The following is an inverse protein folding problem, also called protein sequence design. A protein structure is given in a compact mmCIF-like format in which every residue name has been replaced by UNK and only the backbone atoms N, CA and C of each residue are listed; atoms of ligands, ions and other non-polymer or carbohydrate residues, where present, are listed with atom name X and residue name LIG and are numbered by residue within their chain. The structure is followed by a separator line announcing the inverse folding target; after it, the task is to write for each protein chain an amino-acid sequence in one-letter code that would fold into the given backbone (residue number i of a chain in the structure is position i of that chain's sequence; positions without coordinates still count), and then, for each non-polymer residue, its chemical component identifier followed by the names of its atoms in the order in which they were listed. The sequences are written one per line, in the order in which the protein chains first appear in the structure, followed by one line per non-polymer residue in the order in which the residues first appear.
data_IF_140620581703
#
_entry.id   IF_140620581703
#
_cell.length_a   1.000
_cell.length_b   1.000
_cell.length_c   1.000
_cell.angle_alpha   90.00
_cell.angle_beta   90.00
_cell.angle_gamma   90.00
#
_symmetry.space_group_name_H-M   'P 1'
#
loop_
_entity.id
_entity.type
_entity.pdbx_description
1 polymer ?
#
# COMPACT_ATOMS: atom_id res chain seq x y z
N UNK A 1 -58.25 35.55 15.73
CA UNK A 1 -57.31 34.37 16.47
C UNK A 1 -57.61 33.01 15.72
N UNK A 2 -56.15 33.06 14.96
CA UNK A 2 -55.53 31.84 14.65
C UNK A 2 -54.04 31.46 15.06
N UNK A 3 -54.16 30.34 16.13
CA UNK A 3 -52.77 29.87 16.54
C UNK A 3 -52.23 29.17 15.57
N UNK A 4 -51.22 29.77 15.08
CA UNK A 4 -50.22 28.90 14.25
C UNK A 4 -49.18 27.49 15.15
N UNK A 5 -49.35 26.47 15.26
CA UNK A 5 -48.33 25.62 15.78
C UNK A 5 -46.86 25.94 15.24
N UNK A 6 -46.07 26.34 15.57
CA UNK A 6 -45.19 26.31 15.56
C UNK A 6 -44.21 25.13 15.64
N UNK A 7 -44.36 24.30 14.56
CA UNK A 7 -43.43 22.82 15.18
C UNK A 7 -42.24 23.24 14.45
N UNK A 8 -41.44 23.50 16.44
CA UNK A 8 -39.69 23.16 16.13
C UNK A 8 -39.06 21.70 15.97
N UNK A 9 -38.79 21.78 15.00
CA UNK A 9 -38.08 20.86 14.24
C UNK A 9 -37.15 20.49 15.06
N UNK A 10 -36.90 20.10 16.32
CA UNK A 10 -35.50 19.55 16.48
C UNK A 10 -34.85 18.81 15.72
N UNK A 11 -34.04 19.24 14.68
CA UNK A 11 -32.90 18.31 13.99
C UNK A 11 -31.68 17.86 15.13
N UNK A 12 -32.29 16.33 15.97
CA UNK A 12 -31.36 16.09 16.55
C UNK A 12 -29.60 15.67 15.36
N UNK A 13 -29.08 16.46 15.65
CA UNK A 13 -27.86 16.04 14.74
C UNK A 13 -27.36 15.56 15.71
N UNK A 14 -27.09 13.95 15.13
CA UNK A 14 -26.11 12.66 15.41
C UNK A 14 -24.93 13.33 15.29
N UNK A 15 -24.40 13.89 17.05
CA UNK A 15 -22.60 13.66 16.81
C UNK A 15 -22.53 12.38 16.82
N UNK A 16 -21.33 11.97 15.48
CA UNK A 16 -20.91 11.21 15.26
C UNK A 16 -19.46 11.55 15.97
N UNK A 17 -19.26 10.12 17.02
CA UNK A 17 -18.49 10.09 17.65
C UNK A 17 -17.23 9.53 17.06
N UNK A 18 -16.44 10.51 16.47
CA UNK A 18 -15.47 9.77 15.77
C UNK A 18 -13.85 9.90 16.47
N UNK A 19 -13.60 8.70 16.68
CA UNK A 19 -11.97 8.15 17.75
C UNK A 19 -11.01 8.58 16.82
N UNK A 20 -10.17 9.24 16.89
CA UNK A 20 -9.40 9.47 16.82
C UNK A 20 -8.47 7.97 16.95
N UNK A 21 -7.04 7.99 15.91
CA UNK A 21 -6.43 7.08 15.90
C UNK A 21 -5.46 6.79 17.17
N UNK A 22 -4.99 5.56 18.03
CA UNK A 22 -3.52 5.17 19.01
C UNK A 22 -2.57 5.56 18.21
N UNK A 23 -1.79 6.15 19.42
CA UNK A 23 -0.34 6.59 18.64
C UNK A 23 0.84 5.64 19.28
N UNK A 24 0.26 4.77 20.74
CA UNK A 24 0.98 3.58 21.07
C UNK A 24 1.24 3.00 20.35
N UNK A 25 0.69 2.34 19.46
CA UNK A 25 0.74 1.51 18.75
C UNK A 25 2.03 1.11 17.78
N UNK A 26 2.83 2.57 17.49
CA UNK A 26 3.76 3.14 16.42
C UNK A 26 4.80 2.90 17.50
N UNK A 27 4.97 2.69 18.46
CA UNK A 27 6.12 2.57 20.08
C UNK A 27 6.23 1.24 20.77
N UNK A 28 5.07 0.97 21.36
CA UNK A 28 4.78 -0.34 22.29
C UNK A 28 5.30 -1.59 21.24
N UNK A 29 6.30 -2.04 22.52
CA UNK A 29 7.02 -3.46 22.00
C UNK A 29 6.49 -4.40 21.41
N UNK A 30 5.60 -4.90 21.57
CA UNK A 30 4.31 -5.52 21.24
C UNK A 30 3.83 -5.92 19.66
N UNK A 31 4.09 -4.50 18.92
CA UNK A 31 4.02 -4.14 17.97
C UNK A 31 5.41 -4.74 16.69
N UNK A 32 6.39 -4.19 17.55
CA UNK A 32 7.66 -4.26 16.80
C UNK A 32 7.58 -5.46 16.19
N UNK A 33 7.05 -6.74 15.88
CA UNK A 33 7.05 -7.74 15.13
C UNK A 33 6.58 -7.72 14.01
N UNK A 34 5.50 -6.50 14.06
CA UNK A 34 4.47 -6.27 12.57
C UNK A 34 5.47 -5.23 12.05
N UNK A 35 6.02 -4.53 12.11
CA UNK A 35 7.07 -3.46 12.09
C UNK A 35 8.42 -3.31 11.13
N UNK A 36 8.90 -4.73 10.66
CA UNK A 36 10.05 -4.76 9.97
C UNK A 36 9.27 -4.22 8.52
N UNK A 37 9.93 -2.79 8.77
CA UNK A 37 10.03 -1.86 7.16
C UNK A 37 10.08 -2.86 5.95
N UNK A 38 11.72 -3.53 5.99
CA UNK A 38 12.61 -3.62 5.15
C UNK A 38 11.85 -5.16 4.55
N UNK A 39 10.98 -6.33 5.59
CA UNK A 39 10.56 -7.13 5.41
C UNK A 39 9.52 -6.45 4.42
N UNK A 40 8.60 -5.69 4.48
CA UNK A 40 7.82 -5.51 4.04
C UNK A 40 8.28 -5.17 2.18
N UNK A 41 9.20 -4.02 2.17
CA UNK A 41 9.52 -3.52 0.93
C UNK A 41 10.42 -4.56 0.04
N UNK A 42 10.75 -5.50 0.84
CA UNK A 42 11.30 -7.00 0.19
C UNK A 42 10.67 -7.84 -0.31
N UNK A 43 8.94 -8.17 -0.02
CA UNK A 43 8.14 -8.73 0.03
C UNK A 43 7.91 -9.33 -1.85
N UNK A 44 7.95 -10.24 -2.22
CA UNK A 44 7.76 -10.92 -3.20
C UNK A 44 6.22 -10.38 -3.94
N UNK A 45 5.35 -10.11 -3.74
CA UNK A 45 4.05 -9.10 -4.41
C UNK A 45 4.90 -7.81 -4.35
N UNK A 46 5.50 -7.59 -5.48
CA UNK A 46 6.05 -5.88 -5.58
C UNK A 46 5.34 -4.82 -5.66
N UNK A 47 3.95 -5.28 -5.51
CA UNK A 47 2.74 -3.94 -5.97
C UNK A 47 1.86 -4.05 -4.83
N UNK A 48 1.26 -2.67 -4.41
CA UNK A 48 0.81 -2.42 -3.37
C UNK A 48 -0.03 -1.53 -4.04
N UNK A 49 -1.71 -1.35 -3.68
CA UNK A 49 -2.38 -0.57 -4.38
C UNK A 49 -3.09 0.29 -2.40
N UNK A 50 -2.71 1.21 -2.70
CA UNK A 50 -3.60 2.49 -1.28
C UNK A 50 -5.29 1.98 -2.31
N UNK A 51 -5.50 1.56 -0.60
CA UNK A 51 -6.82 1.39 -0.42
C UNK A 51 -7.61 2.23 0.12
N UNK A 52 -6.94 2.18 1.16
CA UNK A 52 -8.02 3.57 2.19
C UNK A 52 -6.52 5.07 2.86
N UNK A 53 -7.00 5.83 2.99
CA UNK A 53 -6.30 7.29 3.38
C UNK A 53 -7.31 8.10 4.77
N UNK A 54 -6.69 8.61 5.89
CA UNK A 54 -7.25 9.16 6.38
C UNK A 54 -7.67 10.51 6.28
N UNK A 55 -6.73 11.33 5.00
CA UNK A 55 -6.59 12.41 4.85
C UNK A 55 -6.92 12.92 3.18
N UNK A 56 -7.27 14.41 2.76
CA UNK A 56 -7.71 14.38 1.40
C UNK A 56 -6.07 14.87 0.92
N UNK A 57 -6.09 14.10 -0.54
CA UNK A 57 -4.83 14.42 -1.61
C UNK A 57 -5.12 14.68 -3.02
N UNK A 58 -4.65 15.75 -3.47
CA UNK A 58 -5.49 16.41 -4.74
C UNK A 58 -4.50 17.08 -5.23
N UNK A 59 -4.87 16.90 -6.43
CA UNK A 59 -3.53 18.03 -7.34
C UNK A 59 -4.84 18.62 -8.20
N UNK A 60 -4.38 19.98 -8.38
CA UNK A 60 -5.68 20.95 -8.94
C UNK A 60 -7.07 20.94 -8.88
N UNK A 61 -7.39 20.44 -7.43
CA UNK A 61 -8.71 20.49 -6.80
C UNK A 61 -8.90 19.05 -7.10
N UNK A 62 -8.04 17.97 -7.77
CA UNK A 62 -8.69 16.95 -8.26
C UNK A 62 -8.31 15.92 -7.69
N UNK A 63 -9.06 14.91 -6.94
CA UNK A 63 -8.55 13.69 -6.08
C UNK A 63 -7.67 12.64 -6.63
N UNK A 64 -6.45 12.09 -6.03
CA UNK A 64 -6.09 10.97 -6.24
C UNK A 64 -6.77 9.55 -6.56
N UNK A 65 -6.50 9.02 -7.64
CA UNK A 65 -7.63 7.71 -7.15
C UNK A 65 -6.53 6.47 -7.85
N UNK A 66 -6.63 4.98 -7.61
CA UNK A 66 -6.02 4.04 -8.21
C UNK A 66 -4.78 4.40 -7.89
N UNK A 67 -3.99 5.00 -6.09
CA UNK A 67 -3.15 5.17 -6.41
C UNK A 67 -2.17 3.97 -6.02
N UNK A 68 -1.03 3.36 -6.33
CA UNK A 68 -0.20 2.08 -6.32
C UNK A 68 1.19 2.56 -6.18
N UNK A 69 2.28 1.51 -5.45
CA UNK A 69 3.68 1.69 -5.13
C UNK A 69 4.09 0.43 -5.79
N UNK A 70 4.81 0.38 -6.49
CA UNK A 70 6.18 -0.88 -6.95
C UNK A 70 7.57 -0.74 -6.79
N UNK A 71 7.75 -1.61 -5.70
CA UNK A 71 9.39 -1.83 -5.36
C UNK A 71 9.76 -2.57 -6.47
N UNK A 72 10.92 -1.56 -6.78
CA UNK A 72 11.83 -2.17 -8.04
C UNK A 72 12.77 -2.95 -7.39
N UNK A 73 13.65 -2.52 -6.52
CA UNK A 73 14.48 -3.66 -5.96
C UNK A 73 15.49 -2.82 -4.36
N UNK A 74 15.99 -2.99 -4.14
CA UNK A 74 16.95 -2.16 -2.88
C UNK A 74 18.22 -1.84 -4.11
N UNK A 75 18.56 -1.06 -3.67
CA UNK A 75 20.36 -0.11 -3.66
C UNK A 75 20.99 -0.96 -3.21
N UNK A 76 22.77 -1.29 -3.73
CA UNK A 76 23.56 -1.80 -3.75
C UNK A 76 23.95 -1.50 -2.36
N UNK A 77 24.24 -1.91 -1.65
CA UNK A 77 25.18 -1.60 -0.50
C UNK A 77 24.03 -0.79 0.43
N UNK A 78 23.26 -0.71 0.89
CA UNK A 78 22.32 0.18 1.80
C UNK A 78 21.10 -0.42 1.89
N UNK A 79 20.41 0.67 2.49
CA UNK A 79 18.61 0.34 3.31
C UNK A 79 17.68 1.01 2.21
N UNK A 80 18.24 1.41 0.93
CA UNK A 80 17.33 2.70 0.24
C UNK A 80 16.71 1.48 -0.87
N UNK A 81 15.51 1.54 -1.16
CA UNK A 81 14.74 0.74 -2.13
C UNK A 81 14.45 1.81 -3.15
N UNK A 82 14.53 1.33 -4.77
CA UNK A 82 13.85 2.03 -6.15
C UNK A 82 12.15 1.39 -6.16
N UNK A 83 11.35 2.71 -5.68
CA UNK A 83 9.84 2.26 -6.52
C UNK A 83 9.44 3.24 -7.23
N UNK A 84 8.70 2.49 -8.13
CA UNK A 84 7.37 3.82 -8.40
C UNK A 84 6.31 4.01 -7.84
N UNK A 85 5.98 5.48 -7.71
CA UNK A 85 4.88 5.23 -7.31
C UNK A 85 3.87 6.00 -8.41
N UNK A 86 2.45 5.95 -9.18
CA UNK A 86 1.66 5.70 -9.55
C UNK A 86 0.11 6.45 -8.97
N UNK A 87 -0.31 7.36 -10.01
CA UNK A 87 -2.14 7.36 -9.41
C UNK A 87 -2.44 7.99 -10.38
N UNK A 88 -3.71 7.71 -10.60
CA UNK A 88 -4.97 8.35 -11.96
C UNK A 88 -5.69 9.93 -11.61
N UNK A 89 -5.28 11.02 -12.34
CA UNK A 89 -6.46 11.76 -12.14
C UNK A 89 -7.22 11.82 -13.27
N UNK A 90 -8.56 12.15 -13.33
CA UNK A 90 -8.88 13.38 -14.59
C UNK A 90 -8.47 13.97 -15.51
N UNK A 91 -8.61 13.99 -16.72
CA UNK A 91 -7.86 15.02 -17.28
C UNK A 91 -9.69 15.28 -18.56
N UNK A 92 -10.00 16.36 -18.87
CA UNK A 92 -10.95 16.73 -19.62
C UNK A 92 -11.27 15.65 -20.51
N UNK A 93 -10.70 14.57 -21.46
CA UNK A 93 -10.19 14.35 -22.09
C UNK A 93 -10.64 12.36 -21.57
N UNK A 94 -10.77 12.19 -20.11
CA UNK A 94 -11.03 10.73 -19.71
C UNK A 94 -10.22 10.98 -17.94
N UNK A 95 -9.24 9.78 -18.18
CA UNK A 95 -8.12 9.57 -16.81
C UNK A 95 -6.76 9.95 -17.42
N UNK A 96 -6.17 10.52 -16.55
CA UNK A 96 -4.79 10.83 -17.31
C UNK A 96 -3.89 9.55 -15.86
N UNK A 97 -2.91 8.95 -16.12
CA UNK A 97 -2.10 8.16 -15.07
C UNK A 97 -0.57 9.01 -15.07
N UNK A 98 -0.15 9.23 -13.74
CA UNK A 98 0.91 9.83 -13.67
C UNK A 98 1.96 9.24 -12.53
N UNK A 99 3.44 8.92 -12.90
CA UNK A 99 3.65 8.34 -12.66
C UNK A 99 5.29 8.85 -12.21
N UNK A 100 5.63 8.30 -10.94
CA UNK A 100 7.43 9.19 -10.42
C UNK A 100 7.92 8.12 -9.85
N UNK A 101 9.61 8.07 -10.24
CA UNK A 101 10.61 7.44 -9.25
C UNK A 101 10.87 7.59 -8.46
N UNK A 102 10.58 6.96 -7.22
CA UNK A 102 11.10 7.61 -6.07
C UNK A 102 12.24 6.84 -5.32
N UNK A 103 12.89 7.15 -4.06
CA UNK A 103 13.47 6.30 -3.15
C UNK A 103 12.83 6.07 -1.57
N UNK A 104 13.50 4.67 -1.42
CA UNK A 104 12.86 4.87 0.32
C UNK A 104 14.07 4.72 0.85
N UNK A 105 14.43 5.26 1.79
CA UNK A 105 15.78 4.86 2.68
C UNK A 105 15.24 4.84 3.78
N UNK A 106 15.28 3.49 4.58
CA UNK A 106 15.00 2.61 5.68
C UNK A 106 15.72 3.60 6.89
N UNK A 107 15.12 4.00 8.41
CA UNK A 107 15.51 3.95 9.71
C UNK A 107 14.67 3.18 10.40
N UNK A 108 15.38 3.59 11.53
CA UNK A 108 14.76 3.07 12.88
C UNK A 108 13.92 4.59 13.57
N UNK A 109 12.64 4.58 13.55
CA UNK A 109 12.77 5.80 14.85
C UNK A 109 13.06 5.86 16.23
N UNK A 110 13.42 6.82 16.71
CA UNK A 110 13.39 7.04 18.13
C UNK A 110 12.41 6.40 18.97
N UNK A 111 12.90 5.22 19.16
CA UNK A 111 12.19 4.30 20.00
C UNK A 111 12.86 4.50 21.81
N UNK A 112 11.69 4.25 22.72
CA UNK A 112 11.66 4.23 23.86
C UNK A 112 13.06 3.45 24.71
N UNK A 113 13.74 2.17 24.33
CA UNK A 113 14.89 1.61 24.34
C UNK A 113 15.12 0.11 23.21
N UNK A 114 15.81 0.18 22.75
CA UNK A 114 16.27 -1.52 22.26
C UNK A 114 15.92 -1.84 21.37
N UNK A 115 14.95 -0.88 20.07
CA UNK A 115 14.87 -1.15 18.74
C UNK A 115 16.23 -2.13 17.74
N UNK A 116 15.55 -2.69 17.54
CA UNK A 116 16.86 -3.65 16.54
C UNK A 116 16.45 -3.55 15.00
N UNK A 117 15.22 -3.35 13.86
CA UNK A 117 14.67 -2.93 13.05
C UNK A 117 14.43 -1.95 12.57
N UNK A 118 14.69 -1.60 11.37
CA UNK A 118 14.20 -0.11 10.70
C UNK A 118 12.59 -0.54 10.75
N UNK A 119 11.36 0.21 10.97
CA UNK A 119 10.58 0.34 10.96
C UNK A 119 9.71 1.97 9.89
N UNK A 120 11.25 3.11 10.09
CA UNK A 120 10.56 3.77 8.85
C UNK A 120 11.12 3.94 7.72
N UNK A 121 10.56 4.90 6.95
CA UNK A 121 11.33 5.05 6.03
C UNK A 121 11.02 6.89 5.44
N UNK A 122 11.40 7.28 5.01
CA UNK A 122 12.00 8.57 4.06
C UNK A 122 11.86 8.35 2.73
N UNK A 123 11.02 9.08 2.18
CA UNK A 123 10.54 8.64 0.56
C UNK A 123 10.68 10.14 -0.09
N UNK A 124 11.48 10.14 -0.98
CA UNK A 124 12.26 10.84 -1.75
C UNK A 124 12.24 11.04 -3.23
N UNK A 125 12.62 11.81 -3.93
CA UNK A 125 12.63 11.91 -5.82
C UNK A 125 13.95 11.55 -5.81
N UNK A 126 14.61 11.96 -5.02
CA UNK A 126 16.36 11.49 -5.12
C UNK A 126 16.77 11.41 -4.36
N UNK A 127 18.35 10.78 -3.95
CA UNK A 127 19.00 9.72 -3.05
C UNK A 127 19.54 11.37 -2.01
N UNK A 128 19.35 11.62 -0.68
CA UNK A 128 19.68 12.75 -0.10
C UNK A 128 19.23 14.05 0.01
N UNK A 129 18.01 13.88 -0.99
CA UNK A 129 17.13 15.28 -0.65
C UNK A 129 16.83 15.59 0.47
N UNK A 130 17.22 16.67 1.20
CA UNK A 130 16.33 16.81 2.72
C UNK A 130 15.12 16.84 3.05
N UNK A 131 14.22 17.18 1.56
CA UNK A 131 12.89 17.11 1.31
C UNK A 131 12.80 15.80 1.56
N UNK A 132 11.24 15.43 1.72
CA UNK A 132 10.70 14.03 1.92
C UNK A 132 9.60 13.71 2.37
N UNK A 133 8.42 13.07 2.20
CA UNK A 133 7.69 12.24 2.99
C UNK A 133 8.11 10.84 4.17
N UNK A 134 8.08 11.61 5.38
CA UNK A 134 8.28 10.06 5.88
C UNK A 134 7.27 9.86 6.28
N UNK A 135 7.59 7.86 6.98
CA UNK A 135 6.74 7.15 6.87
C UNK A 135 6.88 6.32 7.89
N UNK A 136 6.02 5.37 9.01
CA UNK A 136 6.09 4.99 9.94
C UNK A 136 5.48 3.63 9.59
N UNK A 137 5.89 2.50 9.75
CA UNK A 137 5.18 1.35 9.47
C UNK A 137 4.46 1.00 10.95
N UNK A 138 3.08 1.11 10.95
CA UNK A 138 2.16 0.85 12.00
C UNK A 138 2.07 -0.74 11.99
N UNK A 139 2.01 -1.62 10.71
CA UNK A 139 1.31 -2.84 11.14
C UNK A 139 1.84 -3.04 9.83
N UNK A 140 2.62 -4.70 9.38
CA UNK A 140 2.59 -5.79 8.54
C UNK A 140 1.72 -6.92 8.96
N UNK A 141 1.11 -7.63 7.99
CA UNK A 141 0.70 -8.81 7.81
C UNK A 141 2.06 -9.69 7.01
N UNK A 142 2.82 -9.12 6.21
CA UNK A 142 3.37 -9.81 5.77
C UNK A 142 3.20 -10.21 4.22
N UNK A 143 1.67 -10.40 4.33
CA UNK A 143 1.85 -11.47 3.32
C UNK A 143 0.16 -9.98 2.50
N UNK A 144 -0.60 -9.82 3.18
CA UNK A 144 -1.61 -8.82 2.25
C UNK A 144 -1.96 -6.96 2.71
N UNK A 145 -1.13 -6.55 3.74
CA UNK A 145 -1.76 -5.48 4.12
C UNK A 145 -0.41 -4.73 4.30
N UNK A 146 -0.15 -3.51 4.41
CA UNK A 146 0.38 -2.88 5.03
C UNK A 146 -0.04 -1.22 5.14
N UNK A 147 -0.11 -1.02 6.80
CA UNK A 147 -0.28 0.56 7.13
C UNK A 147 0.73 1.24 7.23
N UNK A 148 0.85 2.58 6.34
CA UNK A 148 1.63 3.25 7.08
C UNK A 148 1.12 4.66 7.85
N UNK A 149 2.03 5.39 8.61
CA UNK A 149 1.56 7.03 9.16
C UNK A 149 2.08 7.46 8.45
N UNK A 150 1.78 9.16 7.99
CA UNK A 150 2.36 9.85 7.95
C UNK A 150 3.35 10.44 8.85
N UNK A 151 4.88 10.99 9.08
CA UNK A 151 4.72 11.68 10.15
C UNK A 151 5.53 13.17 9.87
N UNK A 152 4.44 14.03 8.80
CA UNK A 152 4.09 15.11 8.66
C UNK A 152 4.56 15.93 9.81
N UNK A 153 3.76 15.54 10.75
CA UNK A 153 3.73 16.27 12.48
C UNK A 153 3.39 15.63 14.02
N UNK A 154 3.89 16.15 15.06
CA UNK A 154 3.85 15.52 16.17
C UNK A 154 2.47 15.03 15.98
N UNK A 155 1.70 13.64 16.39
CA UNK A 155 0.93 13.29 16.79
C UNK A 155 -0.26 13.12 15.35
N UNK A 156 0.80 13.33 13.98
CA UNK A 156 -0.46 13.07 12.74
C UNK A 156 -0.99 11.85 12.75
N UNK A 157 -1.97 11.74 12.62
CA UNK A 157 -3.22 11.13 12.37
C UNK A 157 -3.49 10.09 10.97
N UNK A 158 -2.70 10.74 10.21
CA UNK A 158 -2.71 10.49 8.42
C UNK A 158 -2.16 9.36 8.54
N UNK A 159 -3.06 8.38 8.10
CA UNK A 159 -2.81 7.00 7.35
C UNK A 159 -3.13 6.52 6.06
N UNK A 160 -2.44 5.64 5.30
CA UNK A 160 -2.34 5.00 4.67
C UNK A 160 -2.27 3.36 4.83
N UNK A 161 -3.08 2.70 3.78
CA UNK A 161 -3.64 1.38 4.42
C UNK A 161 -3.45 0.64 2.14
N UNK A 162 -2.19 0.42 2.16
CA UNK A 162 -1.79 -0.54 1.37
C UNK A 162 -2.51 -2.16 1.46
N UNK A 163 -2.88 -2.73 -0.11
CA UNK A 163 -3.16 -4.18 -0.11
C UNK A 163 -2.33 -4.64 -1.13
N UNK A 164 -1.44 -5.66 -0.88
CA UNK A 164 -0.91 -6.00 -2.41
C UNK A 164 -1.44 -6.34 -3.40
N UNK A 165 -0.80 -6.71 -4.44
CA UNK A 165 -1.68 -7.09 -5.44
C UNK A 165 -2.16 -8.17 -6.09
N UNK A 166 -1.81 -8.83 -5.12
CA UNK A 166 -2.37 -10.51 -5.20
C UNK A 166 -3.53 -10.61 -4.46
N UNK A 167 -4.05 -9.50 -3.00
CA UNK A 167 -5.43 -9.66 -2.30
C UNK A 167 -5.80 -8.51 -2.04
N UNK A 168 -5.70 -7.06 -3.14
CA UNK A 168 -6.75 -6.48 -3.54
C UNK A 168 -7.97 -6.64 -3.52
N UNK A 169 -8.52 -7.38 -5.00
CA UNK A 169 -9.58 -7.82 -4.66
C UNK A 169 -10.54 -8.22 -4.28
N UNK A 170 -9.60 -9.20 -2.95
CA UNK A 170 -10.65 -10.10 -1.93
C UNK A 170 -10.89 -8.43 -0.87
N UNK A 171 -10.36 -7.29 -1.16
CA UNK A 171 -10.44 -6.16 -0.06
C UNK A 171 -10.02 -6.40 0.70
N UNK A 172 -9.96 -5.43 1.95
CA UNK A 172 -9.24 -5.51 3.22
C UNK A 172 -9.43 -6.36 3.76
N UNK A 173 -8.44 -7.36 4.60
CA UNK A 173 -8.81 -8.03 5.79
C UNK A 173 -9.14 -7.76 6.76
N UNK A 174 -10.02 -8.47 7.71
CA UNK A 174 -10.68 -8.05 8.40
C UNK A 174 -8.89 -7.69 9.59
N UNK A 175 -8.12 -8.42 10.12
CA UNK A 175 -6.80 -7.82 11.08
C UNK A 175 -6.40 -6.63 10.52
N UNK A 176 -5.96 -6.07 9.56
CA UNK A 176 -5.95 -5.09 8.75
C UNK A 176 -6.88 -3.85 8.84
N UNK A 177 -8.12 -4.17 8.55
CA UNK A 177 -9.16 -3.44 9.02
C UNK A 177 -9.40 -3.11 10.67
N UNK A 178 -9.11 -3.77 11.13
CA UNK A 178 -9.04 -3.69 12.58
C UNK A 178 -7.99 -2.92 13.00
N UNK A 179 -6.70 -3.16 12.95
CA UNK A 179 -5.70 -2.46 13.18
C UNK A 179 -5.67 -1.13 12.17
N UNK A 180 -6.37 -0.82 11.19
CA UNK A 180 -6.01 0.77 10.66
C UNK A 180 -7.62 1.43 11.19
N UNK A 181 -8.41 0.69 12.00
CA UNK A 181 -9.43 1.73 12.79
C UNK A 181 -8.94 2.19 14.31
N UNK A 182 -7.88 0.86 14.59
CA UNK A 182 -7.49 1.40 16.06
C UNK A 182 -6.36 2.46 15.57
N UNK A 183 -5.47 2.08 14.96
CA UNK A 183 -4.20 3.09 14.22
C UNK A 183 -4.73 4.29 14.06
N UNK A 184 -5.47 4.49 12.84
CA UNK A 184 -5.85 5.13 12.08
C UNK A 184 -6.82 5.97 12.24
N UNK A 185 -8.40 5.92 13.14
CA UNK A 185 -9.07 6.46 13.45
C UNK A 185 -10.37 5.38 13.04
N UNK A 186 -11.67 5.43 13.47
CA UNK A 186 -12.65 5.02 13.25
C UNK A 186 -13.82 6.07 13.69
N UNK A 187 -14.98 4.76 13.25
CA UNK A 187 -16.70 5.64 13.12
C UNK A 187 -17.00 7.24 12.86
N UNK A 188 -15.97 7.59 11.86
CA UNK A 188 -16.06 8.26 10.87
C UNK A 188 -15.37 8.37 9.49
N UNK A 189 -16.65 8.72 8.11
CA UNK A 189 -15.59 8.11 6.99
C UNK A 189 -14.19 8.86 6.63
N UNK A 190 -14.12 10.19 7.05
CA UNK A 190 -12.64 10.55 7.04
C UNK A 190 -11.50 9.75 7.07
N UNK A 191 -11.46 8.38 8.33
CA UNK A 191 -10.74 7.78 8.68
C UNK A 191 -10.43 6.81 6.96
N UNK A 192 -11.71 6.75 6.26
CA UNK A 192 -11.43 5.49 5.62
C UNK A 192 -11.84 6.37 3.62
N UNK A 193 -11.12 7.36 3.26
CA UNK A 193 -11.10 7.52 2.34
C UNK A 193 -10.94 6.42 1.21
N UNK A 194 -11.87 6.19 0.13
CA UNK A 194 -11.77 4.69 -0.68
C UNK A 194 -10.57 5.76 -1.86
N UNK A 195 -9.61 4.82 -1.85
CA UNK A 195 -8.43 5.58 -3.09
C UNK A 195 -8.63 4.32 -4.51
N UNK A 196 -8.69 3.19 -3.67
CA UNK A 196 -8.50 2.05 -4.78
C UNK A 196 -10.16 1.47 -5.04
N UNK A 197 -10.48 1.32 -6.15
CA UNK A 197 -11.26 0.88 -6.85
C UNK A 197 -11.17 -0.80 -7.69
N UNK A 198 -12.24 -1.90 -8.17
CA UNK A 198 -12.08 -2.62 -9.00
C UNK A 198 -11.09 -2.28 -10.29
N UNK A 199 -11.82 -1.04 -11.00
CA UNK A 199 -11.48 -0.88 -12.07
C UNK A 199 -10.03 -0.32 -11.99
N UNK A 200 -9.07 0.04 -11.48
CA UNK A 200 -7.45 0.53 -10.82
C UNK A 200 -7.15 -0.77 -11.22
N UNK A 201 -6.85 -2.09 -11.56
CA UNK A 201 -6.21 -2.87 -11.79
C UNK A 201 -6.50 -3.40 -13.46
N UNK A 202 -7.04 -2.92 -13.99
CA UNK A 202 -7.35 -3.16 -15.09
C UNK A 202 -7.90 -5.04 -15.17
N UNK A 203 -8.18 -5.13 -16.75
CA UNK A 203 -8.36 -6.99 -16.45
C UNK A 203 -7.05 -7.62 -16.37
N UNK A 204 -7.65 -8.68 -15.42
CA UNK A 204 -5.92 -9.64 -15.23
C UNK A 204 -5.81 -10.29 -16.78
N UNK A 205 -4.12 -9.96 -17.21
CA UNK A 205 -4.00 -11.27 -18.16
C UNK A 205 -4.51 -12.34 -18.14
N UNK A 206 -4.95 -12.92 -19.53
CA UNK A 206 -5.17 -14.52 -19.17
C UNK A 206 -4.01 -15.29 -18.85
N UNK A 207 -4.63 -15.78 -17.83
CA UNK A 207 -3.86 -16.66 -17.13
C UNK A 207 -2.83 -18.10 -18.28
N UNK A 208 -1.59 -17.56 -18.46
CA UNK A 208 -1.51 -18.42 -20.01
C UNK A 208 -1.35 -20.04 -18.96
N UNK A 209 -2.52 -20.89 -19.43
CA UNK A 209 -2.32 -22.29 -19.07
C UNK A 209 -1.01 -23.60 -19.53
N UNK A 210 -0.50 -23.73 -18.84
CA UNK A 210 0.78 -24.22 -18.80
C UNK A 210 0.49 -25.56 -19.26
N UNK A 211 0.59 -26.16 -20.21
CA UNK A 211 0.24 -27.21 -21.32
C UNK A 211 1.48 -28.30 -20.23
N UNK A 212 1.11 -29.45 -19.62
CA UNK A 212 1.78 -30.32 -19.65
C UNK A 212 2.64 -30.97 -20.88
N UNK A 213 4.09 -30.39 -20.69
CA UNK A 213 4.65 -31.48 -21.52
C UNK A 213 4.44 -32.87 -20.86
N UNK A 214 3.93 -33.80 -21.62
CA UNK A 214 3.98 -35.21 -21.49
C UNK A 214 5.64 -35.48 -22.16
N UNK A 215 6.18 -36.05 -20.92
CA UNK A 215 7.44 -36.56 -21.58
C UNK A 215 7.26 -37.72 -22.30
N UNK A 216 7.24 -38.10 -23.94
CA UNK A 216 6.86 -39.18 -24.24
C UNK A 216 8.77 -39.70 -24.02
N UNK A 217 8.40 -40.86 -23.34
CA UNK A 217 9.85 -41.97 -23.55
C UNK A 217 9.92 -42.95 -24.61
N UNK A 218 10.78 -41.90 -25.17
CA UNK A 218 11.04 -43.01 -26.67
C UNK A 218 12.04 -44.31 -26.12
N UNK A 219 11.46 -45.24 -26.72
CA UNK A 219 12.17 -46.70 -26.21
C UNK A 219 13.15 -46.87 -27.40
N UNK A 220 14.48 -46.75 -27.47
CA UNK A 220 15.81 -47.03 -27.82
C UNK A 220 15.62 -48.15 -28.80
N UNK A 221 15.98 -48.28 -29.88
CA UNK A 221 15.67 -48.91 -31.17
C UNK A 221 17.51 -48.67 -32.06
N UNK A 222 18.65 -48.97 -31.56
CA UNK A 222 19.72 -49.62 -32.52
C UNK A 222 19.42 -50.14 -34.19
N UNK A 223 20.09 -49.05 -34.95
CA UNK A 223 20.76 -49.27 -36.03
C UNK A 223 22.09 -48.87 -36.15
N UNK A 224 22.84 -49.21 -36.95
CA UNK A 224 24.22 -48.74 -36.94
C UNK A 224 24.48 -48.19 -38.71
N UNK A 225 25.19 -47.18 -38.68
CA UNK A 225 26.42 -46.73 -40.34
C UNK A 225 25.71 -45.97 -40.70
N UNK A 226 26.16 -44.75 -41.27
CA UNK A 226 27.87 -44.48 -41.79
C UNK A 226 28.05 -43.06 -42.31
N UNK A 227 29.14 -42.64 -41.77
CA UNK A 227 29.69 -41.62 -42.46
C UNK A 227 29.33 -40.05 -42.45
N UNK A 228 30.46 -39.10 -42.55
CA UNK A 228 30.46 -37.72 -42.74
C UNK A 228 30.92 -37.31 -43.91
N UNK A 229 30.70 -36.18 -44.39
CA UNK A 229 31.15 -34.80 -44.36
C UNK A 229 30.81 -33.13 -44.40
N UNK A 230 30.89 -32.81 -43.68
CA UNK A 230 30.39 -31.01 -43.64
C UNK A 230 30.41 -30.45 -44.81
N UNK A 231 29.64 -29.41 -44.63
CA UNK A 231 30.24 -27.70 -45.73
C UNK A 231 29.63 -26.81 -44.45
#
# INVERSE_FOLDING_TARGET
MKLLPFFCSLYLATLVDAKTGEIRIDEEKQYEQYQDIKRALENEDKRSWLYYRSYSRQTDGVEHTCVYALVNGKKEGGNAYNFEQGYTIPNGKGKREVKHQLLATTYKTPNLEGREKDNAMNVTKTEGDPGGQHYLLIYSDYQKCDILRLLSAPHSSECELYLHDSAVNGGVPKPCESMYGNACGKDHSSYRRQVYNESCKGPEPPKEETTPITEETETDTTTTSTVAPGC
#
